data_IF_301623645400
#
_entry.id   IF_301623645400
#
_cell.length_a   1.000
_cell.length_b   1.000
_cell.length_c   1.000
_cell.angle_alpha   90.00
_cell.angle_beta   90.00
_cell.angle_gamma   90.00
#
_symmetry.space_group_name_H-M   'P 1'
#
loop_
_entity.id
_entity.type
_entity.pdbx_description
1 polymer ?
#
# COMPACT_ATOMS: atom_id res chain seq x y z
N UNK A 1 8.78 -11.02 9.95
CA UNK A 1 8.36 -12.15 8.46
C UNK A 1 7.07 -11.92 8.48
N UNK A 2 6.43 -11.42 7.01
CA UNK A 2 4.66 -11.20 7.15
C UNK A 2 3.65 -12.30 7.54
N UNK A 3 3.16 -11.48 8.71
CA UNK A 3 2.09 -12.42 9.05
C UNK A 3 0.51 -12.53 8.66
N UNK A 4 0.24 -11.74 7.80
CA UNK A 4 -1.14 -11.42 6.95
C UNK A 4 -0.65 -11.00 5.72
N UNK A 5 -1.87 -11.10 4.84
CA UNK A 5 -2.12 -10.62 3.34
C UNK A 5 -2.80 -8.72 3.17
N UNK A 6 -2.09 -8.23 2.53
CA UNK A 6 -3.12 -6.96 3.28
C UNK A 6 -4.61 -6.96 2.31
N UNK A 7 -5.04 -7.79 1.58
CA UNK A 7 -6.21 -7.74 0.95
C UNK A 7 -7.23 -8.49 2.29
N UNK A 8 -6.29 -9.14 2.66
CA UNK A 8 -7.35 -10.08 4.18
C UNK A 8 -7.72 -9.65 5.29
N UNK A 9 -7.00 -7.94 5.77
CA UNK A 9 -7.81 -7.72 6.90
C UNK A 9 -9.15 -6.79 7.07
N UNK A 10 -9.91 -7.20 7.91
CA UNK A 10 -11.33 -6.90 8.40
C UNK A 10 -11.16 -6.53 9.81
N UNK A 11 -12.54 -5.56 10.27
CA UNK A 11 -12.86 -5.66 11.54
C UNK A 11 -12.61 -6.30 13.22
N UNK A 12 -12.74 -7.40 12.38
CA UNK A 12 -12.04 -8.90 13.53
C UNK A 12 -10.41 -8.71 13.80
N UNK A 13 -9.84 -8.04 13.03
CA UNK A 13 -8.47 -7.83 13.58
C UNK A 13 -8.08 -6.40 14.30
N UNK A 14 -8.98 -5.53 14.55
CA UNK A 14 -8.63 -4.52 15.28
C UNK A 14 -7.94 -4.49 16.28
N UNK A 15 -6.99 -3.65 16.27
CA UNK A 15 -6.67 -3.73 17.57
C UNK A 15 -5.08 -5.12 17.95
N UNK A 16 -4.98 -5.82 16.66
CA UNK A 16 -3.96 -6.40 16.34
C UNK A 16 -2.42 -5.62 15.76
N UNK A 17 -1.44 -6.66 16.18
CA UNK A 17 0.03 -5.88 15.29
C UNK A 17 0.06 -6.74 14.27
N UNK A 18 0.28 -6.30 13.45
CA UNK A 18 0.56 -7.17 11.57
C UNK A 18 2.02 -6.64 11.00
N UNK A 19 2.78 -8.01 10.53
CA UNK A 19 3.28 -7.20 9.67
C UNK A 19 3.03 -7.55 8.02
N UNK A 20 3.27 -6.75 7.30
CA UNK A 20 2.57 -6.84 5.58
C UNK A 20 4.08 -6.65 5.09
N UNK A 21 4.10 -7.38 3.54
CA UNK A 21 4.87 -7.18 2.88
C UNK A 21 4.22 -6.90 1.60
N UNK A 22 4.61 -5.64 0.62
CA UNK A 22 4.13 -5.40 -0.36
C UNK A 22 4.59 -4.70 -1.46
N UNK A 23 4.10 -3.53 -2.09
CA UNK A 23 4.42 -2.76 -3.41
C UNK A 23 3.19 -1.58 -2.56
N UNK A 24 4.08 -0.13 -2.55
CA UNK A 24 3.48 1.07 -2.31
C UNK A 24 2.89 1.13 -3.90
N UNK A 25 1.31 1.09 -3.71
CA UNK A 25 0.72 1.52 -5.06
C UNK A 25 0.42 3.04 -5.18
N UNK A 26 0.42 3.57 -4.16
CA UNK A 26 -0.26 4.51 -3.99
C UNK A 26 0.52 5.60 -2.46
N UNK A 27 1.17 6.75 -2.96
CA UNK A 27 1.48 7.68 -1.94
C UNK A 27 0.39 9.10 -1.88
N UNK A 28 -0.01 9.43 -0.73
CA UNK A 28 -0.51 10.07 -0.89
C UNK A 28 -0.03 11.31 1.03
N UNK A 29 0.19 12.39 0.55
CA UNK A 29 0.42 13.26 1.94
C UNK A 29 -0.74 14.35 1.92
N UNK A 30 -1.28 14.27 3.27
CA UNK A 30 -1.98 15.22 3.79
C UNK A 30 -1.75 16.05 4.96
N UNK A 31 -1.00 17.58 4.71
CA UNK A 31 -0.58 17.97 5.88
C UNK A 31 0.26 17.54 7.05
N UNK A 32 1.12 16.57 6.77
CA UNK A 32 2.31 15.51 7.36
C UNK A 32 1.72 14.44 7.53
N UNK A 33 0.58 14.16 7.35
CA UNK A 33 0.00 12.31 7.40
C UNK A 33 0.22 11.84 6.07
N UNK A 34 0.98 10.64 6.43
CA UNK A 34 1.30 10.24 5.10
C UNK A 34 0.41 8.74 5.18
N UNK A 35 -0.66 8.69 3.92
CA UNK A 35 -1.10 7.77 3.57
C UNK A 35 -0.34 6.63 2.24
N UNK A 36 -0.52 5.42 2.72
CA UNK A 36 -0.37 4.25 1.81
C UNK A 36 -1.23 3.69 1.43
N UNK A 37 -0.86 3.41 -0.07
CA UNK A 37 -1.94 2.33 -0.11
C UNK A 37 -1.19 1.29 -0.60
N UNK A 38 -0.93 -0.09 0.65
CA UNK A 38 -0.23 -1.16 0.43
C UNK A 38 -0.97 -2.65 -0.54
N UNK A 39 -0.64 -2.51 -1.72
CA UNK A 39 -0.62 -3.78 -2.56
C UNK A 39 -0.06 -5.37 -2.37
N UNK A 40 -0.68 -6.07 -2.36
CA UNK A 40 -0.04 -7.71 -2.58
C UNK A 40 -1.07 -8.40 -3.24
N UNK A 41 -0.83 -9.50 -3.63
CA UNK A 41 -1.64 -10.45 -4.33
C UNK A 41 -2.75 -10.67 -3.60
N UNK A 42 -3.21 -10.57 -2.83
CA UNK A 42 -4.74 -10.28 -2.47
C UNK A 42 -5.51 -9.38 -2.04
N UNK A 43 -5.15 -7.79 -2.62
CA UNK A 43 -5.63 -6.82 -2.45
C UNK A 43 -4.59 -5.49 -1.80
N UNK A 44 -5.35 -4.29 -1.61
CA UNK A 44 -4.59 -3.39 -0.94
C UNK A 44 -5.34 -2.80 0.25
N UNK A 45 -4.57 -2.11 1.51
CA UNK A 45 -4.65 -2.00 2.29
C UNK A 45 -4.22 -0.74 2.48
N UNK A 46 -4.53 0.16 3.28
CA UNK A 46 -4.04 1.38 3.56
C UNK A 46 -3.33 1.38 4.95
N UNK A 47 -1.92 1.94 4.85
CA UNK A 47 -1.44 2.38 5.62
C UNK A 47 -1.22 3.97 6.14
N UNK A 48 -1.22 4.18 7.48
CA UNK A 48 -0.82 5.38 7.90
C UNK A 48 0.50 5.66 8.61
N UNK A 49 1.35 6.51 8.63
CA UNK A 49 1.94 7.09 8.94
C UNK A 49 2.07 8.72 9.18
N UNK A 50 1.87 9.07 10.85
CA UNK A 50 2.41 10.31 11.46
C UNK A 50 3.09 10.46 12.26
N UNK A 51 3.67 12.17 12.52
CA UNK A 51 4.85 12.19 13.64
C UNK A 51 4.68 12.18 15.18
N UNK A 52 3.56 11.97 15.27
CA UNK A 52 2.76 11.91 16.61
C UNK A 52 2.46 10.55 17.18
N UNK A 53 1.57 9.54 16.57
CA UNK A 53 1.46 8.14 16.85
C UNK A 53 2.68 7.41 16.32
N UNK A 54 3.43 8.07 14.99
CA UNK A 54 4.03 6.72 14.67
C UNK A 54 5.40 7.44 14.02
N UNK A 55 6.61 8.21 15.05
CA UNK A 55 7.36 8.94 14.76
C UNK A 55 8.85 8.32 13.80
N UNK A 56 8.55 7.06 14.64
CA UNK A 56 10.23 5.89 14.38
C UNK A 56 9.59 5.42 12.28
N UNK A 57 8.67 5.42 11.90
CA UNK A 57 8.03 5.09 10.38
C UNK A 57 8.25 6.20 9.64
N UNK A 58 7.77 7.43 10.63
CA UNK A 58 7.53 9.12 9.24
C UNK A 58 8.32 9.11 8.76
N UNK A 59 9.55 9.31 8.59
CA UNK A 59 11.18 9.65 7.40
C UNK A 59 10.91 8.42 6.84
N UNK A 60 10.95 7.36 6.99
CA UNK A 60 10.79 6.26 5.92
C UNK A 60 9.33 6.59 5.08
N UNK A 61 8.56 6.53 5.34
CA UNK A 61 7.06 6.93 4.51
C UNK A 61 7.32 7.77 3.89
N UNK A 62 7.57 8.78 4.17
CA UNK A 62 7.89 10.53 3.54
C UNK A 62 8.41 9.98 2.06
N UNK A 63 9.67 9.30 2.42
CA UNK A 63 10.60 8.80 1.22
C UNK A 63 10.19 7.85 0.52
N UNK A 64 9.15 7.30 0.55
CA UNK A 64 8.66 6.04 -0.32
C UNK A 64 8.08 6.85 -1.64
N UNK A 65 8.01 6.06 -2.69
CA UNK A 65 7.62 6.37 -4.07
C UNK A 65 6.81 4.65 -4.54
N UNK A 66 6.01 5.12 -5.39
CA UNK A 66 5.30 4.27 -6.07
C UNK A 66 6.22 3.12 -6.09
N UNK A 67 5.24 1.68 -6.30
CA UNK A 67 6.07 0.43 -6.55
C UNK A 67 7.33 0.00 -5.79
N UNK A 68 7.71 0.52 -4.53
CA UNK A 68 8.74 0.42 -3.75
C UNK A 68 7.94 -0.86 -2.68
N UNK A 69 9.07 -2.02 -2.26
CA UNK A 69 8.81 -3.10 -2.03
C UNK A 69 8.91 -3.30 -0.61
N UNK A 70 8.71 -2.99 0.16
CA UNK A 70 8.23 -2.37 1.64
C UNK A 70 7.81 -3.48 2.22
N UNK A 71 8.18 -3.92 3.91
CA UNK A 71 7.67 -4.61 4.81
C UNK A 71 7.42 -3.65 6.04
N UNK A 72 5.89 -3.62 6.29
CA UNK A 72 5.12 -2.74 7.50
C UNK A 72 4.84 -3.79 8.34
N UNK A 73 5.17 -2.99 9.47
CA UNK A 73 5.12 -3.51 10.54
C UNK A 73 4.25 -2.54 11.84
N UNK A 74 2.71 -2.72 12.31
CA UNK A 74 1.58 -1.87 12.38
C UNK A 74 0.70 -2.40 12.92
N UNK A 75 -0.42 -1.33 13.94
CA UNK A 75 -1.37 -1.60 14.67
C UNK A 75 -2.45 -1.59 13.43
N UNK A 76 -3.29 -2.23 13.91
CA UNK A 76 -4.63 -2.66 12.87
C UNK A 76 -5.79 -1.26 13.67
N UNK A 77 -5.75 -0.78 13.01
CA UNK A 77 -7.03 0.50 13.36
C UNK A 77 -8.70 0.34 12.71
N UNK A 78 -9.43 0.70 13.44
CA UNK A 78 -10.89 1.29 12.48
C UNK A 78 -10.17 2.51 11.77
N UNK A 79 -10.70 2.43 10.53
CA UNK A 79 -10.92 4.39 9.82
C UNK A 79 -12.04 4.64 10.73
N UNK A 80 -11.91 5.88 10.51
CA UNK A 80 -12.74 7.30 11.17
C UNK A 80 -14.03 7.30 9.76
N UNK A 81 -15.17 7.56 10.38
CA UNK A 81 -16.51 6.50 9.77
C UNK A 81 -16.47 7.61 8.64
N UNK A 82 -15.88 8.72 8.16
CA UNK A 82 -15.76 9.82 7.09
C UNK A 82 -15.18 9.03 6.45
N UNK A 83 -14.03 8.12 6.58
CA UNK A 83 -13.06 7.98 5.88
C UNK A 83 -13.02 6.27 5.18
N UNK A 84 -13.98 5.53 5.79
CA UNK A 84 -14.42 4.13 5.09
C UNK A 84 -15.02 4.43 4.23
N UNK A 85 -13.97 2.91 3.15
CA UNK A 85 -14.08 3.34 1.59
C UNK A 85 -14.66 1.70 1.11
N UNK A 86 -16.22 2.04 1.04
CA UNK A 86 -16.83 0.80 0.58
C UNK A 86 -16.33 0.21 -0.79
N UNK A 87 -15.45 0.66 -1.59
CA UNK A 87 -15.01 -0.21 -2.71
C UNK A 87 -14.02 -0.79 -2.36
N UNK A 88 -13.54 -1.27 -1.39
CA UNK A 88 -12.27 -2.04 -0.78
C UNK A 88 -12.85 -3.18 0.55
N UNK A 89 -12.67 -4.65 0.05
CA UNK A 89 -12.64 -4.78 1.39
C UNK A 89 -12.16 -4.83 2.81
N UNK A 90 -10.88 -4.36 2.70
CA UNK A 90 -10.43 -3.43 3.69
C UNK A 90 -11.01 -2.38 3.87
N UNK A 91 -11.69 -1.76 3.66
CA UNK A 91 -12.13 -0.31 3.62
C UNK A 91 -12.52 0.35 4.77
N UNK A 92 -13.22 -0.52 5.84
CA UNK A 92 -13.34 -0.19 7.25
C UNK A 92 -12.10 -0.05 8.29
N UNK A 93 -11.02 -0.76 7.48
CA UNK A 93 -9.61 -0.89 8.63
C UNK A 93 -8.50 -0.14 7.82
N UNK A 94 -7.32 0.23 8.31
CA UNK A 94 -6.25 0.75 8.52
C UNK A 94 -5.34 0.61 9.28
N UNK A 95 -3.95 0.43 8.85
CA UNK A 95 -2.65 0.03 9.72
C UNK A 95 -1.79 1.73 10.33
N UNK A 96 -1.81 1.88 11.28
CA UNK A 96 -0.87 2.66 11.60
C UNK A 96 0.43 2.06 11.83
N UNK A 97 1.47 2.56 11.07
CA UNK A 97 3.01 1.75 10.89
C UNK A 97 3.42 2.38 12.28
N UNK A 98 4.05 1.15 12.76
CA UNK A 98 5.12 1.65 13.81
C UNK A 98 6.51 1.52 13.18
N UNK A 99 6.69 0.85 12.14
CA UNK A 99 7.55 0.66 11.19
C UNK A 99 7.69 0.07 9.93
N UNK A 100 8.54 0.58 9.50
CA UNK A 100 8.69 0.23 7.82
C UNK A 100 10.08 0.20 7.36
N UNK A 101 10.35 -1.08 6.70
CA UNK A 101 11.40 -0.98 6.11
C UNK A 101 11.24 -1.53 4.66
N UNK A 102 12.51 -0.23 4.34
CA UNK A 102 12.45 -0.65 2.62
C UNK A 102 13.28 -1.87 2.03
N UNK A 103 12.69 -2.83 1.73
CA UNK A 103 13.15 -4.21 1.16
C UNK A 103 13.54 -3.48 -0.07
N UNK A 104 12.96 -3.14 -1.17
CA UNK A 104 13.79 -2.57 -2.49
C UNK A 104 13.64 -1.80 -3.45
N UNK A 105 14.20 -0.68 -3.68
CA UNK A 105 13.70 0.56 -4.49
C UNK A 105 13.53 0.62 -6.10
N UNK A 106 12.33 0.80 -6.45
CA UNK A 106 12.77 1.59 -7.89
C UNK A 106 13.43 2.24 -8.50
N UNK A 107 14.29 1.68 -9.15
CA UNK A 107 15.32 2.91 -9.51
C UNK A 107 15.55 3.20 -11.38
N UNK A 108 14.32 3.10 -11.87
CA UNK A 108 13.87 3.40 -12.95
C UNK A 108 12.71 4.17 -13.04
N UNK A 109 12.61 5.15 -13.95
CA UNK A 109 11.29 5.80 -13.87
C UNK A 109 10.62 4.31 -14.49
N UNK A 110 9.12 4.19 -13.99
CA UNK A 110 8.00 3.24 -14.47
C UNK A 110 7.68 3.84 -16.21
N UNK A 111 7.57 2.37 -16.92
CA UNK A 111 7.16 2.32 -18.09
C UNK A 111 5.56 2.95 -18.27
N UNK A 112 4.91 2.64 -17.44
CA UNK A 112 3.54 2.98 -17.08
C UNK A 112 3.12 3.08 -16.08
N UNK A 113 2.06 3.31 -15.41
CA UNK A 113 1.30 3.42 -14.08
C UNK A 113 0.89 2.13 -14.22
N UNK A 114 1.21 1.27 -12.49
CA UNK A 114 0.90 0.05 -12.31
C UNK A 114 -0.51 -0.03 -11.12
N UNK A 115 -0.52 0.71 -10.91
CA UNK A 115 -1.64 1.21 -9.67
C UNK A 115 -3.11 0.86 -9.99
N UNK A 116 -3.92 -0.27 -9.41
CA UNK A 116 -5.36 -0.23 -10.09
C UNK A 116 -6.24 0.55 -10.23
N UNK A 117 -6.28 1.50 -9.32
CA UNK A 117 -6.86 3.10 -9.60
C UNK A 117 -6.68 3.73 -11.03
N UNK A 118 -5.79 3.48 -11.90
CA UNK A 118 -5.12 4.45 -13.04
C UNK A 118 -6.25 3.66 -14.26
N UNK A 119 -7.06 4.15 -14.85
CA UNK A 119 -7.56 3.40 -16.07
C UNK A 119 -7.13 4.18 -17.72
N UNK A 120 -5.80 4.57 -17.17
CA UNK A 120 -4.94 4.47 -18.41
C UNK A 120 -5.30 2.82 -19.38
N UNK A 121 -5.22 3.32 -20.79
CA UNK A 121 -5.18 2.25 -21.85
C UNK A 121 -3.76 2.13 -22.06
N UNK A 122 -2.81 1.19 -21.48
CA UNK A 122 -1.66 1.07 -21.85
C UNK A 122 -1.26 -0.03 -23.26
N UNK A 123 -0.46 0.59 -23.97
CA UNK A 123 -0.77 -0.23 -25.00
C UNK A 123 0.20 -1.41 -25.04
N UNK A 124 -0.31 -2.52 -25.89
CA UNK A 124 -0.24 -4.05 -25.93
C UNK A 124 1.15 -4.02 -26.04
N UNK A 125 1.78 -3.66 -26.83
CA UNK A 125 3.80 -3.29 -27.19
C UNK A 125 4.41 -3.41 -25.79
N UNK A 126 3.86 -2.69 -25.32
CA UNK A 126 4.65 -1.98 -23.94
C UNK A 126 4.24 -3.12 -22.70
N UNK A 127 3.03 -3.28 -22.84
CA UNK A 127 2.86 -4.24 -21.83
C UNK A 127 3.21 -5.78 -22.03
N UNK A 128 3.27 -6.07 -23.06
CA UNK A 128 4.20 -7.34 -23.00
C UNK A 128 5.37 -7.14 -23.01
N UNK A 129 6.39 -5.88 -23.29
CA UNK A 129 7.82 -5.99 -23.52
C UNK A 129 7.91 -5.71 -21.67
N UNK A 130 7.40 -5.20 -20.84
CA UNK A 130 7.09 -5.29 -19.58
C UNK A 130 5.53 -5.98 -18.95
N UNK A 131 6.38 -7.47 -18.99
CA UNK A 131 4.41 -7.83 -18.49
C UNK A 131 4.92 -8.31 -17.27
N UNK A 132 5.93 -8.70 -16.58
CA UNK A 132 6.20 -8.50 -15.36
C UNK A 132 5.88 -7.58 -14.54
N UNK A 133 5.30 -6.25 -15.12
CA UNK A 133 5.25 -4.91 -14.06
C UNK A 133 3.02 -5.29 -14.56
N UNK A 134 2.98 -5.40 -16.02
CA UNK A 134 1.50 -5.50 -16.33
C UNK A 134 0.86 -6.80 -15.59
N UNK A 135 1.48 -7.43 -15.37
CA UNK A 135 0.49 -8.75 -14.16
C UNK A 135 0.68 -8.35 -13.04
N UNK A 136 0.74 -7.43 -12.46
CA UNK A 136 0.79 -6.86 -11.00
C UNK A 136 -0.83 -6.03 -10.98
N UNK A 137 -1.09 -5.58 -12.26
CA UNK A 137 -2.68 -4.89 -12.07
C UNK A 137 -3.72 -5.88 -12.23
N UNK A 138 -4.56 -5.44 -11.31
CA UNK A 138 -5.81 -6.22 -11.14
C UNK A 138 -6.79 -6.40 -12.07
N UNK A 139 -6.73 -5.95 -13.52
CA UNK A 139 -7.11 -6.62 -14.66
C UNK A 139 -6.98 -7.97 -15.28
N UNK A 140 -5.99 -8.54 -14.68
CA UNK A 140 -5.92 -10.15 -14.45
C UNK A 140 -5.42 -10.93 -14.09
N UNK A 141 -6.25 -10.94 -13.26
CA UNK A 141 -6.85 -12.13 -11.85
C UNK A 141 -8.23 -11.75 -11.70
#
# INVERSE_FOLDING_TARGET
MRTHYCGELRNQHIGETVTLCGWVSKRRDHGGVIFLDLRDIRGVVQIVSDPERTPDSYQDADHLRNEYVVNVTGRVTKRPDESLNPKLPTGEVEIYADSIELLNKVRKQLPFQVSSADTESVREDLRLKYRYLDLRRDRMS
#
